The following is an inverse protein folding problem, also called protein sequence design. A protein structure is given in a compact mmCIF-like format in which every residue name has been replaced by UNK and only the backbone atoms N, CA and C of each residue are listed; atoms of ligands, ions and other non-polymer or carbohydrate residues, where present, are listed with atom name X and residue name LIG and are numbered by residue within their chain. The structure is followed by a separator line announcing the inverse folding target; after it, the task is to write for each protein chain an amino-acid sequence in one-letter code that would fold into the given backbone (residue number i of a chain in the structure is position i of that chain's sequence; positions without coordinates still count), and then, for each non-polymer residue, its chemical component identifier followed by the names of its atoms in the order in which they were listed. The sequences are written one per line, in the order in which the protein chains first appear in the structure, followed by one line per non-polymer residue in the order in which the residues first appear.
data_IF_612937717385
#
_entry.id   IF_612937717385
#
_cell.length_a   1.000
_cell.length_b   1.000
_cell.length_c   1.000
_cell.angle_alpha   90.00
_cell.angle_beta   90.00
_cell.angle_gamma   90.00
#
_symmetry.space_group_name_H-M   'P 1'
#
loop_
_entity.id
_entity.type
_entity.pdbx_description
1 polymer ?
#
# COMPACT_ATOMS: atom_id res chain seq x y z
N UNK A 1 27.55 -11.66 -31.47
CA UNK A 1 27.79 -10.28 -32.13
C UNK A 1 26.83 -10.40 -33.22
N UNK A 2 26.00 -9.13 -32.99
CA UNK A 2 25.37 -8.67 -34.44
C UNK A 2 24.00 -9.23 -35.18
N UNK A 3 23.03 -9.13 -35.84
CA UNK A 3 22.22 -7.99 -35.29
C UNK A 3 20.72 -8.91 -36.00
N UNK A 4 20.02 -8.29 -35.83
CA UNK A 4 18.14 -8.47 -35.74
C UNK A 4 18.06 -8.18 -37.79
N UNK A 5 17.08 -9.28 -38.24
CA UNK A 5 16.08 -8.22 -38.79
C UNK A 5 15.17 -9.30 -39.45
N UNK A 6 14.13 -9.20 -39.04
CA UNK A 6 12.58 -9.62 -39.45
C UNK A 6 11.14 -10.30 -38.26
N UNK A 7 10.10 -9.65 -39.06
CA UNK A 7 9.51 -8.72 -40.02
C UNK A 7 7.79 -8.76 -39.40
N UNK A 8 7.91 -7.36 -39.80
CA UNK A 8 6.06 -7.08 -39.43
C UNK A 8 5.22 -8.36 -39.92
N UNK A 9 3.98 -8.41 -38.78
CA UNK A 9 2.58 -8.61 -39.40
C UNK A 9 2.38 -9.79 -39.87
N UNK A 10 1.71 -10.90 -39.06
CA UNK A 10 0.66 -11.57 -39.67
C UNK A 10 -0.82 -11.53 -38.83
N UNK A 11 -1.47 -11.08 -39.18
CA UNK A 11 -3.25 -11.37 -39.10
C UNK A 11 -4.01 -11.92 -39.30
N UNK A 12 -4.99 -12.00 -37.78
CA UNK A 12 -5.56 -13.34 -37.46
C UNK A 12 -5.96 -14.63 -38.05
N UNK A 13 -5.70 -15.56 -37.22
CA UNK A 13 -7.66 -16.14 -37.41
C UNK A 13 -7.58 -17.39 -36.19
N UNK A 14 -8.65 -17.19 -35.00
CA UNK A 14 -9.46 -17.54 -34.30
C UNK A 14 -9.50 -18.94 -34.31
N UNK A 15 -10.15 -19.49 -33.06
CA UNK A 15 -10.82 -20.53 -32.08
C UNK A 15 -9.61 -21.32 -31.19
N UNK A 16 -10.40 -21.17 -30.34
CA UNK A 16 -9.92 -22.32 -29.33
C UNK A 16 -10.01 -21.53 -27.69
N UNK A 17 -11.09 -21.52 -26.82
CA UNK A 17 -12.12 -21.42 -25.55
C UNK A 17 -10.38 -21.51 -24.52
N UNK A 18 -10.44 -20.05 -24.17
CA UNK A 18 -9.58 -19.68 -22.98
C UNK A 18 -10.56 -18.95 -22.18
N UNK A 19 -10.93 -19.77 -21.23
CA UNK A 19 -11.79 -20.38 -20.08
C UNK A 19 -11.72 -18.38 -19.93
N UNK A 20 -13.17 -17.95 -20.30
CA UNK A 20 -13.58 -16.55 -19.04
C UNK A 20 -13.69 -17.15 -17.71
N UNK A 21 -11.83 -16.77 -17.44
CA UNK A 21 -12.05 -16.40 -16.01
C UNK A 21 -12.77 -15.29 -15.41
N UNK A 22 -13.64 -16.05 -15.03
CA UNK A 22 -14.92 -15.40 -14.28
C UNK A 22 -14.11 -13.68 -13.77
N UNK A 23 -14.00 -12.72 -14.56
CA UNK A 23 -13.64 -11.75 -13.77
C UNK A 23 -14.66 -11.43 -12.77
N UNK A 24 -14.54 -12.46 -11.25
CA UNK A 24 -15.32 -11.97 -10.42
C UNK A 24 -15.32 -10.49 -9.67
N UNK A 25 -15.80 -9.45 -10.64
CA UNK A 25 -15.66 -7.99 -10.21
C UNK A 25 -16.58 -8.53 -8.68
N UNK A 26 -16.25 -8.99 -7.77
CA UNK A 26 -16.68 -8.60 -6.51
C UNK A 26 -16.13 -6.72 -6.04
N UNK A 27 -17.02 -5.99 -6.24
CA UNK A 27 -16.76 -4.62 -5.93
C UNK A 27 -16.72 -4.53 -4.61
N UNK A 28 -15.67 -5.67 -3.87
CA UNK A 28 -15.68 -5.51 -2.27
C UNK A 28 -14.31 -4.62 -2.22
N UNK A 29 -14.95 -3.27 -1.83
CA UNK A 29 -13.91 -2.21 -1.07
C UNK A 29 -13.12 -3.36 0.24
N UNK A 30 -12.15 -2.95 0.57
CA UNK A 30 -11.79 -3.70 1.44
C UNK A 30 -11.22 -2.57 2.95
N UNK A 31 -12.07 -3.04 3.36
CA UNK A 31 -12.27 -2.11 4.81
C UNK A 31 -10.80 -2.22 5.69
N UNK A 32 -10.02 -1.34 5.35
CA UNK A 32 -8.50 -1.48 6.31
C UNK A 32 -7.96 -1.58 7.55
N UNK A 33 -9.18 -0.64 8.16
CA UNK A 33 -9.17 -0.51 9.98
C UNK A 33 -9.17 -1.63 10.36
N UNK A 34 -9.34 -2.89 10.04
CA UNK A 34 -9.60 -4.08 10.49
C UNK A 34 -9.05 -5.03 9.70
N UNK A 35 -8.09 -5.33 9.15
CA UNK A 35 -7.43 -6.36 7.93
C UNK A 35 -6.07 -6.98 9.02
N UNK A 36 -5.70 -6.25 9.75
CA UNK A 36 -4.63 -6.55 10.14
C UNK A 36 -4.61 -8.09 10.84
N UNK A 37 -3.86 -8.90 10.52
CA UNK A 37 -3.87 -9.95 11.50
C UNK A 37 -4.73 -11.41 10.73
N UNK A 38 -5.93 -10.88 9.44
CA UNK A 38 -6.76 -11.67 8.78
C UNK A 38 -5.61 -12.35 7.35
N UNK A 39 -6.46 -13.31 7.09
CA UNK A 39 -6.33 -13.93 6.40
C UNK A 39 -5.66 -13.48 4.99
N UNK A 40 -4.56 -13.30 4.03
CA UNK A 40 -4.31 -13.09 2.65
C UNK A 40 -5.35 -13.41 1.57
N UNK A 41 -6.21 -14.57 2.13
CA UNK A 41 -7.29 -14.88 1.06
C UNK A 41 -8.10 -13.62 0.43
N UNK A 42 -8.65 -12.24 1.60
CA UNK A 42 -9.03 -11.18 0.86
C UNK A 42 -8.63 -10.72 0.60
N UNK A 43 -7.48 -10.60 -0.26
CA UNK A 43 -6.76 -9.78 -1.42
C UNK A 43 -6.13 -10.47 -2.35
N UNK A 44 -6.39 -11.59 -2.27
CA UNK A 44 -5.66 -12.58 -3.58
C UNK A 44 -5.94 -12.61 -4.63
N UNK A 45 -6.87 -11.65 -4.79
CA UNK A 45 -7.38 -11.45 -6.43
C UNK A 45 -6.85 -10.08 -6.56
N UNK A 46 -6.01 -9.48 -5.96
CA UNK A 46 -5.16 -8.57 -6.34
C UNK A 46 -2.86 -8.68 -7.09
N UNK A 47 -2.75 -7.85 -7.85
CA UNK A 47 -1.34 -8.21 -8.17
C UNK A 47 -0.36 -8.56 -6.48
N UNK A 48 0.20 -9.97 -6.74
CA UNK A 48 0.85 -9.58 -5.72
C UNK A 48 2.51 -9.99 -6.32
N UNK A 49 3.06 -9.12 -5.59
CA UNK A 49 4.83 -9.23 -5.17
C UNK A 49 5.83 -9.69 -4.26
N UNK A 50 6.75 -10.03 -4.19
CA UNK A 50 7.54 -10.97 -3.36
C UNK A 50 7.88 -12.40 -3.14
N UNK A 51 8.24 -12.60 -2.00
CA UNK A 51 8.25 -14.02 -2.02
C UNK A 51 7.79 -14.74 -1.20
N UNK A 52 7.57 -16.20 -1.14
CA UNK A 52 6.94 -17.20 0.09
C UNK A 52 6.62 -16.22 1.40
N UNK A 53 7.52 -16.53 1.85
CA UNK A 53 7.71 -15.25 3.47
C UNK A 53 7.54 -14.53 3.66
N UNK A 54 7.80 -13.43 2.56
CA UNK A 54 7.06 -11.73 2.86
C UNK A 54 6.75 -11.02 1.30
N UNK A 55 5.62 -10.67 1.38
CA UNK A 55 4.86 -10.84 -0.16
C UNK A 55 4.18 -9.33 0.33
N UNK A 56 3.28 -8.85 -0.62
CA UNK A 56 2.26 -7.91 -0.62
C UNK A 56 1.68 -7.64 -1.69
N UNK A 57 0.45 -6.86 -1.74
CA UNK A 57 -0.62 -7.13 -2.71
C UNK A 57 -0.99 -5.44 -3.26
N UNK A 58 -1.22 -5.23 -4.60
CA UNK A 58 -1.48 -3.50 -4.53
C UNK A 58 -2.47 -2.98 -4.52
N UNK A 59 -3.58 -2.56 -4.09
CA UNK A 59 -5.18 -2.00 -4.66
C UNK A 59 -4.97 -0.65 -4.81
N UNK A 60 -5.62 -0.05 -5.68
CA UNK A 60 -5.98 0.80 -6.05
C UNK A 60 -7.20 1.37 -5.50
N UNK A 61 -7.15 2.98 -4.85
CA UNK A 61 -7.78 2.98 -4.49
C UNK A 61 -9.39 3.03 -4.53
N UNK A 62 -10.41 2.83 -5.51
CA UNK A 62 -11.17 2.42 -5.81
C UNK A 62 -11.39 1.14 -5.07
N UNK A 63 -10.61 0.02 -4.43
CA UNK A 63 -10.79 -1.10 -3.52
C UNK A 63 -10.07 -0.80 -2.31
N UNK A 64 -9.68 -0.14 -1.95
CA UNK A 64 -9.23 0.22 -0.18
C UNK A 64 -10.14 1.40 -0.08
N UNK A 65 -10.59 1.01 1.44
CA UNK A 65 -11.10 2.31 2.32
C UNK A 65 -10.51 1.95 3.58
N UNK A 66 -10.12 3.38 4.34
CA UNK A 66 -9.72 3.28 5.59
C UNK A 66 -11.03 4.75 6.23
N UNK A 67 -11.19 4.70 7.22
CA UNK A 67 -12.08 5.47 8.02
C UNK A 67 -11.77 6.85 7.96
N UNK A 68 -10.39 6.96 8.17
CA UNK A 68 -9.40 8.63 8.58
C UNK A 68 -8.57 9.05 7.28
N UNK A 69 -7.97 7.98 6.45
CA UNK A 69 -6.86 8.20 5.60
C UNK A 69 -7.53 8.05 4.17
N UNK A 70 -7.46 8.69 2.86
CA UNK A 70 -7.35 8.39 1.65
C UNK A 70 -6.43 8.59 1.02
N UNK A 71 -6.07 8.01 0.10
CA UNK A 71 -4.64 7.65 -0.75
C UNK A 71 -4.99 7.31 -2.84
N UNK A 72 -4.21 7.24 -3.73
CA UNK A 72 -4.15 6.25 -4.14
C UNK A 72 -3.89 5.37 -4.71
N UNK A 73 -3.04 4.95 -3.99
CA UNK A 73 -2.80 3.23 -3.87
C UNK A 73 -2.28 2.64 -2.01
N UNK A 74 -2.56 1.37 -2.25
CA UNK A 74 -2.37 0.83 -1.18
C UNK A 74 -1.66 -0.59 -1.26
N UNK A 75 -0.85 -0.50 -0.16
CA UNK A 75 0.06 -1.98 -0.44
C UNK A 75 -0.40 -2.84 1.03
N UNK A 76 -0.52 -3.65 0.81
CA UNK A 76 -1.08 -4.40 2.11
C UNK A 76 0.30 -5.37 2.21
N UNK A 77 0.87 -5.87 3.09
CA UNK A 77 1.81 -6.52 3.22
C UNK A 77 1.49 -7.33 4.29
N UNK A 78 2.08 -8.75 3.67
CA UNK A 78 1.62 -10.22 4.30
C UNK A 78 2.34 -11.00 4.59
N UNK A 79 2.83 -11.78 5.82
CA UNK A 79 3.72 -12.84 6.11
C UNK A 79 3.20 -14.12 6.63
N UNK A 80 3.28 -15.43 6.14
CA UNK A 80 2.92 -16.64 6.35
C UNK A 80 1.13 -16.97 6.18
N UNK A 81 1.05 -16.21 5.26
CA UNK A 81 -0.24 -15.72 4.63
C UNK A 81 -1.43 -15.04 5.65
N UNK A 82 -0.55 -14.18 6.32
CA UNK A 82 -1.29 -13.20 7.10
C UNK A 82 -1.17 -11.86 6.88
N UNK A 83 -1.91 -10.92 7.07
CA UNK A 83 -1.74 -9.32 6.85
C UNK A 83 -0.97 -8.77 7.88
N UNK A 84 -0.27 -8.35 8.26
CA UNK A 84 0.91 -8.11 9.17
C UNK A 84 0.61 -6.14 8.82
N UNK A 85 0.27 -5.36 8.42
CA UNK A 85 0.31 -4.20 7.78
C UNK A 85 0.13 -3.78 6.84
N UNK A 86 -0.11 -2.54 6.40
CA UNK A 86 -0.13 -1.82 5.14
C UNK A 86 0.33 -0.73 4.85
N UNK A 87 0.47 -0.25 3.73
CA UNK A 87 0.55 1.34 3.81
C UNK A 87 -0.37 1.68 2.77
N UNK A 88 -1.05 3.28 2.60
CA UNK A 88 -1.77 3.99 1.84
C UNK A 88 -0.75 5.09 1.55
N UNK A 89 -0.79 5.17 0.04
CA UNK A 89 0.58 6.11 -0.26
C UNK A 89 -0.85 7.29 -0.98
N UNK A 90 -0.25 8.57 -0.42
CA UNK A 90 -1.00 10.25 -0.78
C UNK A 90 -0.21 10.73 -1.47
N UNK A 91 -0.80 11.61 -2.57
CA UNK A 91 -0.40 12.83 -2.90
C UNK A 91 -0.14 13.86 -2.44
N UNK A 92 1.14 14.37 -2.63
CA UNK A 92 1.31 15.36 -2.16
C UNK A 92 2.05 15.63 -0.70
N UNK A 93 1.81 16.69 0.18
CA UNK A 93 2.31 16.77 2.02
C UNK A 93 1.37 18.31 2.36
N UNK A 94 -0.05 18.60 1.91
CA UNK A 94 -0.73 19.78 1.75
C UNK A 94 -1.64 19.13 3.27
N UNK A 95 -1.96 18.06 3.22
CA UNK A 95 -2.81 17.65 4.48
C UNK A 95 -1.85 17.06 5.87
N UNK A 96 -0.75 17.12 6.41
CA UNK A 96 0.54 16.62 6.71
C UNK A 96 -0.15 16.40 8.44
N UNK A 97 -0.58 18.31 8.53
CA UNK A 97 -0.68 18.44 10.18
C UNK A 97 -1.75 18.28 10.11
N UNK A 98 -3.40 18.38 9.34
CA UNK A 98 -4.98 17.52 9.83
C UNK A 98 -4.28 16.11 10.05
N UNK A 99 -3.47 14.91 9.15
CA UNK A 99 -3.65 14.13 9.48
C UNK A 99 -2.82 13.35 10.54
N UNK A 100 -1.52 14.31 11.07
CA UNK A 100 -1.44 13.88 12.26
C UNK A 100 -2.08 14.64 13.27
N UNK A 101 -2.69 15.65 13.52
CA UNK A 101 -3.69 15.92 14.42
C UNK A 101 -5.06 15.06 14.60
N UNK A 102 -5.61 14.40 13.67
CA UNK A 102 -6.39 13.45 13.57
C UNK A 102 -5.75 12.44 14.40
N UNK A 103 -4.77 11.28 14.24
CA UNK A 103 -3.94 10.39 14.34
C UNK A 103 -3.48 10.54 16.07
N UNK A 104 -3.46 11.90 16.03
CA UNK A 104 -2.94 12.24 17.73
C UNK A 104 -4.38 12.05 18.29
N UNK A 105 -5.17 12.34 17.80
CA UNK A 105 -6.72 12.54 18.81
C UNK A 105 -7.07 10.51 18.69
N UNK A 106 -7.02 9.81 17.52
CA UNK A 106 -6.95 8.40 17.96
C UNK A 106 -5.89 7.71 18.50
N UNK A 107 -4.80 8.05 18.37
CA UNK A 107 -3.71 7.44 19.09
C UNK A 107 -2.94 7.54 20.15
N UNK A 108 -3.47 8.93 20.38
CA UNK A 108 -2.90 9.86 21.34
C UNK A 108 -1.80 10.42 21.23
N UNK A 109 -0.23 10.38 21.80
CA UNK A 109 0.56 11.30 21.71
C UNK A 109 1.61 10.63 20.73
N UNK A 110 1.96 11.51 19.42
CA UNK A 110 3.06 11.26 18.87
C UNK A 110 4.68 11.45 19.17
N UNK A 111 5.66 10.72 18.34
CA UNK A 111 6.99 10.29 18.66
C UNK A 111 7.24 10.92 16.99
N UNK A 112 7.89 12.15 16.86
CA UNK A 112 9.16 12.40 15.84
C UNK A 112 9.80 10.86 15.74
N UNK A 113 10.19 10.46 14.67
CA UNK A 113 11.46 9.15 14.38
C UNK A 113 12.47 10.10 14.16
N UNK A 114 12.27 10.66 12.80
CA UNK A 114 13.23 11.38 12.11
C UNK A 114 12.67 12.92 11.73
N UNK A 115 13.82 13.57 11.37
CA UNK A 115 13.57 15.15 10.49
C UNK A 115 15.08 15.29 9.95
N UNK A 116 15.14 15.06 8.67
CA UNK A 116 16.06 15.39 7.88
C UNK A 116 16.06 16.30 6.71
N UNK A 117 16.77 16.33 5.71
CA UNK A 117 16.75 17.22 4.71
C UNK A 117 15.93 16.57 3.45
N UNK A 118 15.54 15.44 3.49
CA UNK A 118 14.76 14.80 2.52
C UNK A 118 13.46 14.68 3.40
N UNK A 119 13.41 14.48 4.73
CA UNK A 119 11.52 14.52 5.23
C UNK A 119 11.32 14.62 6.43
N UNK A 120 10.57 14.03 6.95
CA UNK A 120 10.08 13.68 8.45
C UNK A 120 9.26 12.59 8.45
N UNK A 121 9.10 11.90 9.93
CA UNK A 121 8.21 10.34 10.08
C UNK A 121 8.13 10.76 11.53
N UNK A 122 6.61 10.55 11.69
CA UNK A 122 6.14 10.47 12.96
C UNK A 122 5.62 9.20 13.18
N UNK A 123 5.29 8.72 14.76
CA UNK A 123 5.14 7.35 14.57
C UNK A 123 4.32 7.59 16.13
N UNK A 124 2.74 6.92 15.98
CA UNK A 124 1.90 6.83 17.45
C UNK A 124 1.94 4.90 17.55
N UNK A 125 1.79 4.38 18.97
CA UNK A 125 2.18 3.18 18.96
C UNK A 125 0.73 3.20 20.23
N UNK A 126 0.11 2.07 19.96
CA UNK A 126 -0.96 1.41 20.75
C UNK A 126 -0.61 0.09 21.23
N UNK A 127 -1.06 -0.28 21.87
CA UNK A 127 -0.74 -2.05 22.88
C UNK A 127 -0.15 -2.94 21.54
N UNK A 128 -1.18 -2.83 20.29
CA UNK A 128 -1.35 -3.89 19.20
C UNK A 128 -1.11 -3.56 18.20
N UNK A 129 -0.90 -1.92 17.59
CA UNK A 129 -0.47 -1.43 16.34
C UNK A 129 0.51 -0.55 16.94
N UNK A 130 0.95 -0.10 16.14
CA UNK A 130 1.98 0.88 15.16
C UNK A 130 2.04 1.72 13.77
N UNK A 131 1.67 2.76 14.06
CA UNK A 131 1.20 3.94 12.77
C UNK A 131 2.07 5.07 13.10
N UNK A 132 2.55 4.86 11.41
CA UNK A 132 3.44 5.73 11.35
C UNK A 132 2.44 6.74 9.72
N UNK A 133 3.58 8.03 9.83
CA UNK A 133 3.25 9.31 8.85
C UNK A 133 4.50 9.47 8.59
N UNK A 134 4.81 8.94 7.05
CA UNK A 134 6.18 9.65 6.48
C UNK A 134 5.93 10.43 5.15
N UNK A 135 6.74 11.64 5.18
CA UNK A 135 6.48 12.52 4.17
C UNK A 135 7.79 13.51 3.32
N UNK A 136 7.75 13.61 2.25
CA UNK A 136 8.75 14.44 1.93
C UNK A 136 9.09 15.47 2.27
N UNK A 137 9.72 16.13 2.39
CA UNK A 137 10.00 18.09 2.50
C UNK A 137 9.73 18.59 0.68
N UNK A 138 9.06 19.20 0.80
CA UNK A 138 8.58 19.81 -0.54
C UNK A 138 9.96 20.60 -1.50
N UNK A 139 10.42 19.77 -2.26
CA UNK A 139 11.45 20.35 -3.22
C UNK A 139 11.22 20.75 -4.86
N UNK A 140 11.34 21.68 -5.42
CA UNK A 140 11.17 21.96 -6.80
C UNK A 140 11.41 20.54 -8.02
N UNK A 141 10.22 20.34 -8.79
CA UNK A 141 9.87 19.65 -9.62
C UNK A 141 10.70 18.16 -8.73
N UNK A 142 10.24 17.85 -7.79
CA UNK A 142 10.34 16.54 -6.91
C UNK A 142 8.85 16.27 -6.73
N UNK A 143 8.18 15.17 -7.59
CA UNK A 143 7.03 14.02 -6.89
C UNK A 143 6.86 14.11 -5.55
N UNK A 144 5.96 14.73 -4.82
CA UNK A 144 5.46 14.56 -3.34
C UNK A 144 4.86 13.56 -2.72
N UNK A 145 5.39 12.72 -1.62
CA UNK A 145 4.63 11.78 -1.44
C UNK A 145 4.29 11.68 0.20
N UNK A 146 2.94 11.54 0.70
CA UNK A 146 3.05 10.90 2.16
C UNK A 146 2.76 9.30 2.20
N UNK A 147 3.60 8.60 2.87
CA UNK A 147 3.08 7.78 3.37
C UNK A 147 1.98 7.48 5.07
N UNK A 148 0.99 6.55 5.06
CA UNK A 148 0.27 6.73 6.21
C UNK A 148 0.48 5.09 6.21
N UNK A 149 0.97 4.22 7.42
CA UNK A 149 1.37 2.83 7.59
C UNK A 149 0.45 2.66 8.67
N UNK A 150 -0.04 1.41 8.90
CA UNK A 150 -0.09 0.36 9.67
C UNK A 150 0.57 -0.48 9.85
N UNK A 151 0.99 -1.33 10.81
CA UNK A 151 1.50 -2.15 11.01
C UNK A 151 1.22 -2.98 12.58
N UNK A 152 1.65 -4.52 12.56
CA UNK A 152 1.31 -5.29 14.26
C UNK A 152 2.73 -4.29 15.26
N UNK A 153 2.70 -4.24 15.77
CA UNK A 153 3.27 -3.54 16.87
C UNK A 153 4.26 -4.93 17.44
N UNK A 154 5.50 -4.48 17.26
CA UNK A 154 6.72 -5.82 17.19
C UNK A 154 6.91 -6.45 16.15
N UNK A 155 6.00 -6.11 15.76
CA UNK A 155 6.66 -7.00 13.87
C UNK A 155 8.27 -6.35 13.33
N UNK A 156 8.99 -7.05 13.41
CA UNK A 156 9.95 -6.35 12.86
C UNK A 156 9.81 -5.77 11.21
N UNK A 157 9.30 -5.80 10.84
CA UNK A 157 8.72 -5.06 9.73
C UNK A 157 8.81 -3.25 9.79
N UNK A 158 9.72 -3.29 9.12
CA UNK A 158 10.04 -2.30 8.36
C UNK A 158 9.14 -1.89 7.28
N UNK A 159 8.07 -1.07 7.24
CA UNK A 159 7.24 -0.71 6.40
C UNK A 159 7.89 0.95 5.99
N UNK A 160 7.84 1.03 4.71
CA UNK A 160 8.09 1.94 3.51
C UNK A 160 7.39 2.60 2.68
#
# INVERSE_FOLDING_TARGET
MHRRIFIKNTVLISTGILASGLISCSNNTIILDNIIGKSEDIVNSFPKEGDDNFFYYILPQSNAEHSSISGQETFIFCQNGKIIGFNIKIDGTDDIEKYSAQLSQLYGSQKKVFENDFGQEFEWKTDTKQIKLCYSKQFPNVPQHTFYSESIFNSKLSIF
#
